data_IF_288614171721
#
_entry.id   IF_288614171721
#
_cell.length_a   1.000
_cell.length_b   1.000
_cell.length_c   1.000
_cell.angle_alpha   90.00
_cell.angle_beta   90.00
_cell.angle_gamma   90.00
#
_symmetry.space_group_name_H-M   'P 1'
#
loop_
_entity.id
_entity.type
_entity.pdbx_description
1 polymer ?
#
# COMPACT_ATOMS: atom_id res chain seq x y z
N UNK A 1 -25.59 -9.36 -18.21
CA UNK A 1 -24.18 -9.28 -17.91
C UNK A 1 -23.78 -8.04 -17.04
N UNK A 2 -23.51 -8.00 -16.29
CA UNK A 2 -22.72 -7.09 -14.97
C UNK A 2 -21.94 -6.19 -15.65
N UNK A 3 -21.96 -4.94 -15.13
CA UNK A 3 -20.76 -4.28 -15.87
C UNK A 3 -19.59 -4.49 -14.93
N UNK A 4 -18.43 -4.34 -15.74
CA UNK A 4 -17.26 -5.58 -14.94
C UNK A 4 -17.00 -3.77 -13.52
N UNK A 5 -16.64 -4.38 -13.02
CA UNK A 5 -16.80 -3.97 -11.26
C UNK A 5 -15.16 -2.54 -11.39
N UNK A 6 -14.17 -3.21 -12.29
CA UNK A 6 -12.90 -2.43 -12.76
C UNK A 6 -13.33 -0.97 -13.26
N UNK A 7 -14.14 -0.83 -14.38
CA UNK A 7 -14.80 0.14 -14.99
C UNK A 7 -15.21 1.20 -13.64
N UNK A 8 -15.86 1.50 -12.96
CA UNK A 8 -16.49 2.15 -11.62
C UNK A 8 -15.27 2.85 -10.54
N UNK A 9 -14.30 2.10 -10.48
CA UNK A 9 -12.88 2.91 -9.06
C UNK A 9 -12.48 3.61 -9.88
N UNK A 10 -12.06 3.75 -11.21
CA UNK A 10 -11.39 4.78 -12.05
C UNK A 10 -12.05 6.13 -12.07
N UNK A 11 -13.50 5.68 -12.25
CA UNK A 11 -14.07 7.30 -12.64
C UNK A 11 -14.24 7.97 -11.23
N UNK A 12 -15.09 6.78 -9.95
CA UNK A 12 -14.63 7.89 -8.58
C UNK A 12 -13.59 8.83 -8.53
N UNK A 13 -12.45 8.01 -8.38
CA UNK A 13 -11.27 8.33 -8.36
C UNK A 13 -11.33 10.23 -8.92
N UNK A 14 -11.63 9.93 -10.42
CA UNK A 14 -11.59 10.98 -11.27
C UNK A 14 -13.12 12.11 -10.89
N UNK A 15 -13.91 11.51 -10.95
CA UNK A 15 -14.79 12.42 -10.23
C UNK A 15 -14.53 13.15 -8.91
N UNK A 16 -13.95 12.82 -7.78
CA UNK A 16 -13.62 13.31 -6.19
C UNK A 16 -12.34 14.07 -6.40
N UNK A 17 -11.27 13.82 -7.55
CA UNK A 17 -9.75 13.92 -7.25
C UNK A 17 -9.23 15.06 -8.37
N UNK A 18 -9.88 14.79 -9.42
CA UNK A 18 -9.77 14.45 -10.91
C UNK A 18 -8.03 13.84 -11.35
N UNK A 19 -8.20 12.90 -10.45
CA UNK A 19 -6.91 12.09 -10.54
C UNK A 19 -7.68 11.09 -12.06
N UNK A 20 -6.71 11.10 -13.28
CA UNK A 20 -7.47 9.86 -14.03
C UNK A 20 -6.19 8.55 -13.94
N UNK A 21 -7.56 7.58 -14.00
CA UNK A 21 -6.84 6.30 -14.32
C UNK A 21 -6.26 5.75 -12.60
N UNK A 22 -6.57 6.12 -11.46
CA UNK A 22 -6.20 6.00 -10.47
C UNK A 22 -7.15 4.70 -10.19
N UNK A 23 -6.45 4.14 -9.16
CA UNK A 23 -7.04 2.46 -9.35
C UNK A 23 -6.76 2.04 -7.44
N UNK A 24 -6.55 2.88 -6.98
CA UNK A 24 -6.24 2.55 -5.37
C UNK A 24 -5.29 4.07 -4.50
N UNK A 25 -5.30 4.02 -3.62
CA UNK A 25 -4.22 4.82 -2.92
C UNK A 25 -3.98 3.92 -1.94
N UNK A 26 -2.16 3.99 -1.92
CA UNK A 26 -1.43 3.54 -1.27
C UNK A 26 -0.33 4.16 -0.09
N UNK A 27 -0.38 3.58 1.26
CA UNK A 27 -0.04 4.19 1.85
C UNK A 27 0.78 3.18 3.34
N UNK A 28 1.77 3.02 4.02
CA UNK A 28 1.96 2.39 5.09
C UNK A 28 2.21 3.43 6.27
N UNK A 29 2.41 1.91 7.55
CA UNK A 29 1.50 2.32 8.51
C UNK A 29 1.99 1.62 9.75
N UNK A 30 2.60 1.94 10.48
CA UNK A 30 3.56 1.46 11.41
C UNK A 30 2.31 0.70 12.79
N UNK A 31 2.17 -0.80 12.87
CA UNK A 31 1.42 -1.73 14.03
C UNK A 31 2.62 -1.88 15.04
N UNK A 32 1.82 -1.63 16.13
CA UNK A 32 2.94 -2.07 17.38
C UNK A 32 2.86 -3.06 17.79
N UNK A 33 4.09 -3.84 17.59
CA UNK A 33 4.27 -4.64 18.66
C UNK A 33 5.30 -5.31 19.44
N UNK A 34 5.15 -6.19 20.47
CA UNK A 34 6.46 -6.83 20.88
C UNK A 34 7.51 -7.48 20.24
N UNK A 35 8.19 -6.66 20.06
CA UNK A 35 9.66 -7.56 18.86
C UNK A 35 10.05 -9.06 19.60
N UNK A 36 10.10 -9.92 18.32
CA UNK A 36 10.77 -11.18 18.87
C UNK A 36 12.45 -10.67 20.07
N UNK A 37 12.60 -11.54 20.28
CA UNK A 37 14.21 -11.61 21.09
C UNK A 37 15.23 -11.84 20.13
N UNK A 38 14.89 -12.12 19.40
CA UNK A 38 16.19 -12.22 17.59
C UNK A 38 16.28 -10.50 17.23
N UNK A 39 16.85 -10.34 16.72
CA UNK A 39 16.85 -8.84 15.40
C UNK A 39 16.29 -7.82 16.53
N UNK A 40 15.80 -7.57 17.01
CA UNK A 40 15.07 -6.85 17.79
C UNK A 40 15.03 -5.23 17.17
N UNK A 41 16.09 -4.80 17.37
CA UNK A 41 16.40 -3.65 16.55
C UNK A 41 15.69 -3.02 15.49
N UNK A 42 15.70 -4.29 14.29
CA UNK A 42 15.05 -4.32 12.81
C UNK A 42 13.83 -3.68 13.05
N UNK A 43 12.69 -4.33 14.20
CA UNK A 43 11.79 -3.62 14.27
C UNK A 43 11.47 -2.06 14.63
N UNK A 44 12.70 -1.27 15.28
CA UNK A 44 12.34 -0.06 15.91
C UNK A 44 12.25 0.92 14.36
N UNK A 45 10.89 1.52 14.55
CA UNK A 45 10.54 2.90 13.31
C UNK A 45 11.13 4.19 13.85
N UNK A 46 11.48 4.61 12.83
CA UNK A 46 11.75 6.43 12.94
C UNK A 46 11.29 7.20 14.35
N UNK A 47 9.99 6.52 14.79
CA UNK A 47 9.49 7.10 16.20
C UNK A 47 9.79 6.37 17.16
N UNK A 48 10.99 5.77 17.48
CA UNK A 48 11.78 4.92 18.37
C UNK A 48 10.79 4.31 19.14
N UNK A 49 9.77 3.03 18.20
CA UNK A 49 9.58 1.90 18.73
C UNK A 49 9.48 0.92 17.46
N UNK A 50 8.69 -0.08 18.32
CA UNK A 50 9.04 -1.91 17.84
C UNK A 50 7.55 -1.39 17.50
N UNK A 51 7.25 -2.12 15.55
CA UNK A 51 6.40 -1.80 15.18
C UNK A 51 6.30 -3.06 13.75
N UNK A 52 5.45 -3.61 13.31
CA UNK A 52 5.49 -3.84 11.76
C UNK A 52 5.22 -2.83 10.85
N UNK A 53 5.56 -2.87 9.51
CA UNK A 53 5.15 -1.81 8.61
C UNK A 53 4.64 -2.20 8.19
N UNK A 54 3.37 -2.25 7.57
CA UNK A 54 1.74 -2.39 7.16
C UNK A 54 1.83 -1.78 6.14
N UNK A 55 1.66 -2.06 4.91
CA UNK A 55 0.85 -1.20 3.67
C UNK A 55 0.04 -1.66 3.63
N UNK A 56 -1.07 -0.77 3.26
CA UNK A 56 -2.24 -1.08 2.78
C UNK A 56 -2.80 -0.07 1.15
N UNK A 57 -3.79 -0.89 0.44
CA UNK A 57 -4.03 -0.03 -1.01
C UNK A 57 -5.67 0.13 -0.31
N UNK A 58 -6.47 1.22 -0.34
CA UNK A 58 -7.32 1.01 -0.24
C UNK A 58 -8.19 2.41 -1.87
N UNK A 59 -9.79 1.58 -1.90
CA UNK A 59 -10.24 2.01 -2.93
C UNK A 59 -11.14 3.31 -2.86
N UNK A 60 -11.98 4.01 -3.38
CA UNK A 60 -13.13 5.34 -4.01
C UNK A 60 -13.53 4.73 -2.22
N UNK A 61 -13.97 3.97 -2.06
CA UNK A 61 -15.07 3.17 -0.96
C UNK A 61 -14.36 3.39 0.36
N UNK A 62 -13.14 3.28 0.47
CA UNK A 62 -12.34 3.61 1.70
C UNK A 62 -12.14 1.96 2.15
N UNK A 63 -12.51 1.11 1.10
CA UNK A 63 -11.98 -0.30 1.13
C UNK A 63 -11.00 -0.63 1.29
N UNK A 64 -10.17 -1.63 1.91
CA UNK A 64 -8.91 -2.55 1.70
C UNK A 64 -8.87 -3.17 0.58
N UNK A 65 -7.80 -3.67 -0.17
CA UNK A 65 -7.90 -3.67 -1.39
C UNK A 65 -7.07 -4.69 -1.54
N UNK A 66 -5.56 -4.10 -0.85
CA UNK A 66 -4.89 -4.90 -0.56
C UNK A 66 -4.09 -4.72 0.48
N UNK A 67 -3.53 -5.71 1.38
CA UNK A 67 -2.42 -5.55 2.88
C UNK A 67 -1.38 -6.31 2.45
N UNK A 68 -0.01 -5.50 2.90
CA UNK A 68 1.30 -6.51 2.83
C UNK A 68 1.67 -5.87 4.13
N UNK A 69 1.68 -6.83 5.51
CA UNK A 69 2.00 -7.24 6.78
C UNK A 69 3.42 -7.89 7.54
N UNK A 70 4.48 -7.96 6.37
CA UNK A 70 5.58 -8.52 6.68
C UNK A 70 6.75 -8.24 7.34
N UNK A 71 6.77 -6.59 7.33
CA UNK A 71 7.97 -6.15 7.14
C UNK A 71 8.42 -5.40 8.05
N UNK A 72 9.63 -5.68 8.74
CA UNK A 72 9.92 -4.91 10.35
C UNK A 72 9.47 -3.41 10.30
N UNK A 73 9.77 -2.49 11.05
CA UNK A 73 9.08 -1.02 11.39
C UNK A 73 10.62 -0.16 10.91
N UNK A 74 12.10 -0.54 10.67
CA UNK A 74 12.95 0.03 10.43
C UNK A 74 12.61 0.05 8.55
N UNK A 75 11.81 -0.44 7.85
CA UNK A 75 11.46 -0.78 6.43
C UNK A 75 11.08 -0.02 6.12
N UNK A 76 11.42 0.61 4.94
CA UNK A 76 11.11 2.36 3.94
C UNK A 76 9.60 1.33 3.35
N UNK A 77 8.62 2.38 2.94
CA UNK A 77 7.47 2.03 2.56
C UNK A 77 7.83 1.20 0.87
N UNK A 78 8.97 2.11 0.41
CA UNK A 78 9.33 2.22 -0.82
C UNK A 78 9.60 0.56 -0.88
N UNK A 79 10.45 0.12 -0.43
CA UNK A 79 10.91 -1.63 -0.05
C UNK A 79 9.91 -2.05 0.12
N UNK A 80 9.20 -1.54 0.73
CA UNK A 80 7.90 -3.17 0.78
C UNK A 80 6.71 -2.77 -0.31
N UNK A 81 6.95 -1.60 -0.77
CA UNK A 81 6.16 -1.95 -2.33
C UNK A 81 6.87 -2.74 -3.06
N UNK A 82 7.94 -2.56 -3.77
CA UNK A 82 9.40 -3.09 -4.30
C UNK A 82 9.03 -4.77 -4.22
N UNK A 83 8.61 -4.95 -3.18
CA UNK A 83 8.97 -6.45 -2.87
C UNK A 83 7.35 -6.92 -2.86
N UNK A 84 6.48 -6.43 -3.03
CA UNK A 84 5.21 -6.38 -2.82
C UNK A 84 5.17 -7.30 -3.95
N UNK A 85 3.65 -8.21 -3.43
CA UNK A 85 3.19 -9.03 -4.50
C UNK A 85 2.48 -8.37 -6.02
N UNK A 86 2.05 -6.79 -5.32
CA UNK A 86 0.92 -6.01 -5.93
C UNK A 86 2.00 -5.04 -7.10
N UNK A 87 3.00 -4.51 -6.08
CA UNK A 87 4.27 -4.55 -7.53
C UNK A 87 4.47 -4.68 -8.75
N UNK A 88 4.68 -6.37 -8.51
CA UNK A 88 4.56 -7.36 -9.55
C UNK A 88 3.61 -8.03 -10.75
N UNK A 89 2.50 -7.17 -9.92
CA UNK A 89 1.03 -7.46 -10.51
C UNK A 89 1.11 -6.39 -11.52
N UNK A 90 1.53 -4.96 -10.90
CA UNK A 90 1.35 -3.93 -11.96
C UNK A 90 2.18 -3.84 -12.93
N UNK A 91 3.31 -4.05 -12.73
CA UNK A 91 4.76 -4.36 -13.73
C UNK A 91 4.41 -5.13 -14.67
N UNK A 92 3.40 -6.47 -14.73
CA UNK A 92 2.89 -7.34 -15.53
C UNK A 92 1.50 -7.01 -16.14
N UNK A 93 1.13 -5.76 -15.52
CA UNK A 93 -0.32 -5.22 -16.79
C UNK A 93 -1.54 -5.61 -16.40
N UNK A 94 -1.65 -6.58 -14.94
CA UNK A 94 -2.23 -7.29 -14.60
C UNK A 94 -3.48 -5.94 -14.27
N UNK A 95 -3.10 -4.95 -13.47
CA UNK A 95 -3.88 -4.19 -13.77
C UNK A 95 -3.64 -2.74 -14.31
N UNK A 96 -4.95 -2.19 -15.28
CA UNK A 96 -5.12 -1.23 -15.77
C UNK A 96 -5.14 0.12 -15.10
N UNK A 97 -4.23 0.91 -14.51
CA UNK A 97 -4.17 1.74 -14.22
C UNK A 97 -2.48 2.43 -13.18
N UNK A 98 -2.75 3.47 -12.38
CA UNK A 98 -1.83 3.49 -11.13
C UNK A 98 -2.23 4.10 -9.90
N UNK A 99 -1.54 3.78 -8.44
CA UNK A 99 -1.81 3.79 -7.06
C UNK A 99 -1.52 5.56 -7.18
N UNK A 100 -2.12 6.35 -5.89
CA UNK A 100 -1.36 7.38 -5.89
C UNK A 100 -1.04 7.20 -4.29
N UNK A 101 0.28 8.15 -3.99
CA UNK A 101 1.21 7.22 -2.51
C UNK A 101 1.71 8.63 -2.63
N UNK A 102 2.10 9.05 -1.33
CA UNK A 102 3.31 10.25 -0.83
C UNK A 102 4.67 9.79 -1.35
N UNK A 103 5.51 10.59 -0.87
CA UNK A 103 6.70 11.23 -0.93
C UNK A 103 7.58 9.56 -0.49
N UNK A 104 7.42 8.92 0.51
CA UNK A 104 7.91 8.09 1.12
C UNK A 104 8.11 6.88 -0.02
N UNK A 105 7.35 6.52 -1.25
CA UNK A 105 7.59 5.78 -2.16
C UNK A 105 8.43 5.84 -3.02
N UNK A 106 9.22 7.04 -3.03
CA UNK A 106 10.14 7.10 -4.22
C UNK A 106 11.72 6.56 -3.20
#
# INVERSE_FOLDING_TARGET
>A
MLPSEGCNKKQKFFEQGHFPKVIGLIDGTHIRIIAPAQFKNVYVNRKSFHSLNVQGVCDDASYFTNLTAMWPGSTHDAHVFNESALCCQLENGEHLGHLLRDIGYR
#
